data_IF_795572103446
#
_entry.id   IF_795572103446
#
_cell.length_a   1.000
_cell.length_b   1.000
_cell.length_c   1.000
_cell.angle_alpha   90.00
_cell.angle_beta   90.00
_cell.angle_gamma   90.00
#
_symmetry.space_group_name_H-M   'P 1'
#
loop_
_entity.id
_entity.type
_entity.pdbx_description
1 polymer ?
#
# COMPACT_ATOMS: atom_id res chain seq x y z
N UNK A 1 -49.94 0.98 16.14
CA UNK A 1 -50.13 1.77 17.99
C UNK A 1 -48.47 1.96 17.75
N UNK A 2 -48.28 3.20 18.14
CA UNK A 2 -46.88 3.89 18.17
C UNK A 2 -46.75 3.72 19.65
N UNK A 3 -45.43 3.46 19.95
CA UNK A 3 -44.86 2.98 21.47
C UNK A 3 -43.47 3.60 21.23
N UNK A 4 -43.42 5.26 21.73
CA UNK A 4 -41.93 6.22 21.64
C UNK A 4 -41.60 5.88 23.56
N UNK A 5 -39.78 5.95 23.70
CA UNK A 5 -39.26 6.34 24.75
C UNK A 5 -38.56 5.36 24.96
N UNK A 6 -37.36 5.72 24.75
CA UNK A 6 -36.52 6.96 25.40
C UNK A 6 -34.94 6.61 24.39
N UNK A 7 -34.31 7.83 24.07
CA UNK A 7 -32.82 8.38 23.84
C UNK A 7 -32.47 8.61 24.75
N UNK A 8 -31.21 7.96 25.73
CA UNK A 8 -30.35 8.77 27.29
C UNK A 8 -29.89 8.98 26.08
N UNK A 9 -29.32 10.59 26.36
CA UNK A 9 -28.38 11.37 25.85
C UNK A 9 -27.05 11.95 27.44
N UNK A 10 -26.25 11.23 27.36
CA UNK A 10 -24.96 11.34 28.00
C UNK A 10 -24.09 12.80 27.29
N UNK A 11 -24.26 13.71 28.11
CA UNK A 11 -23.71 14.73 28.26
C UNK A 11 -22.29 14.52 28.81
N UNK A 12 -21.13 14.49 28.05
CA UNK A 12 -19.63 14.23 28.67
C UNK A 12 -18.95 15.69 28.63
N UNK A 13 -18.95 16.32 29.78
CA UNK A 13 -18.26 17.89 30.49
C UNK A 13 -17.01 18.00 29.57
N UNK A 14 -16.87 18.47 28.32
CA UNK A 14 -14.45 18.88 28.11
C UNK A 14 -14.53 19.70 29.26
N UNK A 15 -13.49 19.03 29.95
CA UNK A 15 -12.66 19.68 30.29
C UNK A 15 -11.77 20.03 29.18
N UNK A 16 -11.65 21.54 28.91
CA UNK A 16 -10.56 22.32 28.17
C UNK A 16 -9.35 22.71 29.19
N UNK A 17 -7.93 21.79 28.86
CA UNK A 17 -7.16 22.22 29.36
C UNK A 17 -6.26 22.80 27.70
N UNK A 18 -6.43 24.27 28.15
CA UNK A 18 -5.65 24.75 27.00
C UNK A 18 -3.99 24.48 27.24
N UNK A 19 -3.45 23.35 26.17
CA UNK A 19 -2.20 23.27 25.80
C UNK A 19 -1.84 24.35 25.34
N UNK A 20 -0.45 25.33 25.70
CA UNK A 20 -0.46 26.14 24.90
C UNK A 20 0.48 25.39 23.80
N UNK A 21 0.13 25.63 22.54
CA UNK A 21 0.84 25.18 21.35
C UNK A 21 1.98 25.75 20.84
N UNK A 22 2.79 25.55 21.38
CA UNK A 22 4.17 26.52 20.80
C UNK A 22 3.92 26.21 18.92
N UNK A 23 4.53 27.07 18.28
CA UNK A 23 3.93 27.78 17.05
C UNK A 23 4.57 26.54 16.20
N UNK A 24 4.08 25.91 15.90
CA UNK A 24 4.45 24.68 14.36
C UNK A 24 5.08 25.63 13.63
N UNK A 25 6.62 25.90 13.32
CA UNK A 25 7.46 26.12 12.26
C UNK A 25 6.64 25.76 11.21
N UNK A 26 6.04 26.52 10.39
CA UNK A 26 5.72 25.98 9.01
C UNK A 26 6.63 25.22 8.27
N UNK A 27 6.73 23.64 8.11
CA UNK A 27 7.69 23.06 7.46
C UNK A 27 8.05 23.36 5.92
N UNK A 28 9.46 23.39 5.48
CA UNK A 28 9.45 23.88 4.38
C UNK A 28 9.03 23.08 3.23
N UNK A 29 8.71 23.64 1.86
CA UNK A 29 7.94 22.43 0.51
C UNK A 29 8.69 22.33 -0.68
N UNK A 30 8.93 21.02 -0.95
CA UNK A 30 9.59 21.04 -2.66
C UNK A 30 8.70 20.71 -3.17
N UNK A 31 8.21 21.15 -4.49
CA UNK A 31 7.27 21.20 -5.51
C UNK A 31 8.57 20.80 -6.50
N UNK A 32 8.07 19.51 -6.86
CA UNK A 32 8.24 19.19 -8.60
C UNK A 32 7.64 19.04 -9.57
N UNK A 33 7.45 19.74 -10.48
CA UNK A 33 6.56 19.58 -11.45
C UNK A 33 7.05 19.23 -13.28
N UNK A 34 5.80 18.95 -13.80
CA UNK A 34 6.61 19.10 -15.07
C UNK A 34 7.93 18.93 -15.67
N UNK A 35 8.66 17.85 -14.99
CA UNK A 35 9.97 17.18 -14.90
C UNK A 35 10.24 16.21 -15.83
N UNK A 36 10.91 15.72 -16.38
CA UNK A 36 11.92 14.65 -17.32
C UNK A 36 13.26 14.69 -16.29
N UNK A 37 13.73 13.74 -15.70
CA UNK A 37 15.42 13.73 -15.69
C UNK A 37 15.37 12.99 -14.29
N UNK A 38 16.34 12.88 -14.05
CA UNK A 38 17.65 12.32 -13.16
C UNK A 38 17.22 13.46 -11.96
N UNK A 39 17.51 13.00 -10.20
CA UNK A 39 17.49 13.41 -9.11
C UNK A 39 18.30 12.96 -8.44
N UNK A 40 19.34 13.25 -8.16
CA UNK A 40 19.86 13.08 -6.95
C UNK A 40 19.89 13.58 -5.72
N UNK A 41 19.87 12.80 -4.45
CA UNK A 41 18.78 13.68 -3.52
C UNK A 41 19.03 12.53 -2.08
N UNK A 42 19.93 13.83 -1.40
CA UNK A 42 19.72 13.34 0.03
C UNK A 42 19.37 14.50 1.25
N UNK A 43 19.78 13.76 2.24
CA UNK A 43 19.27 14.97 3.33
C UNK A 43 20.18 15.90 3.54
N UNK A 44 19.94 17.30 3.87
CA UNK A 44 20.92 18.50 3.72
C UNK A 44 19.99 20.29 4.00
N UNK A 45 20.88 20.69 4.30
CA UNK A 45 19.82 22.42 4.08
C UNK A 45 19.36 22.28 2.73
N UNK A 46 18.18 22.85 2.20
CA UNK A 46 16.99 23.26 1.52
C UNK A 46 18.70 23.66 0.34
N UNK A 47 18.35 22.47 -0.92
CA UNK A 47 19.40 23.41 -1.98
C UNK A 47 19.10 22.60 -2.71
N UNK A 48 19.10 23.36 -4.23
CA UNK A 48 18.62 22.61 -5.35
C UNK A 48 19.84 23.27 -6.59
N UNK A 49 20.61 22.58 -7.45
CA UNK A 49 21.56 22.36 -7.96
C UNK A 49 21.16 21.92 -9.95
N UNK A 50 21.43 22.38 -10.45
CA UNK A 50 21.32 21.72 -12.08
C UNK A 50 22.75 21.43 -12.09
N UNK A 51 23.11 20.01 -12.33
CA UNK A 51 24.11 19.28 -12.67
C UNK A 51 24.30 19.05 -13.86
N UNK A 52 23.56 18.83 -14.73
CA UNK A 52 23.70 18.53 -16.34
C UNK A 52 22.49 18.96 -16.77
N UNK A 53 22.41 19.37 -18.44
CA UNK A 53 21.24 19.50 -19.48
C UNK A 53 19.85 20.14 -18.74
N UNK A 54 20.16 21.60 -18.00
CA UNK A 54 19.52 22.59 -17.85
C UNK A 54 18.26 22.32 -18.63
N UNK A 55 17.99 22.64 -20.08
CA UNK A 55 16.86 22.03 -20.96
C UNK A 55 16.05 23.78 -20.36
N UNK A 56 14.72 23.19 -20.40
CA UNK A 56 13.88 24.21 -19.81
C UNK A 56 13.79 24.31 -18.60
N UNK A 57 14.72 23.90 -17.71
CA UNK A 57 14.11 23.79 -15.99
C UNK A 57 14.27 25.33 -15.20
N UNK A 58 13.18 25.57 -14.45
CA UNK A 58 13.34 27.09 -13.71
C UNK A 58 13.12 26.42 -12.02
N UNK A 59 14.26 27.26 -11.24
CA UNK A 59 13.70 26.77 -9.94
C UNK A 59 13.75 28.20 -9.31
N UNK A 60 12.63 28.17 -8.87
CA UNK A 60 11.90 29.56 -7.52
C UNK A 60 12.00 29.14 -6.42
N UNK A 61 12.21 29.84 -5.41
CA UNK A 61 11.72 30.22 -4.16
C UNK A 61 13.41 29.82 -3.44
N UNK A 62 13.32 29.34 -1.89
CA UNK A 62 14.27 29.23 -1.13
C UNK A 62 13.84 28.63 -0.10
N UNK A 63 12.80 28.51 0.67
CA UNK A 63 12.11 27.67 1.78
C UNK A 63 10.79 26.82 1.08
N UNK A 64 10.20 27.66 0.59
CA UNK A 64 8.96 26.69 -0.78
C UNK A 64 9.85 26.39 -2.12
N UNK A 65 10.05 25.98 -2.50
CA UNK A 65 10.86 25.72 -3.64
C UNK A 65 10.06 24.98 -4.39
N UNK A 66 10.31 25.85 -5.67
CA UNK A 66 9.48 24.65 -7.05
C UNK A 66 10.72 24.51 -7.94
N UNK A 67 10.30 23.13 -8.69
CA UNK A 67 11.19 23.29 -9.62
C UNK A 67 10.23 22.82 -11.02
N UNK A 68 10.33 23.47 -11.25
CA UNK A 68 9.17 23.60 -13.07
C UNK A 68 10.35 22.59 -14.33
N UNK A 69 10.37 21.83 -14.51
CA UNK A 69 11.00 21.21 -16.10
C UNK A 69 10.49 22.02 -17.62
N UNK A 70 9.06 22.72 -17.16
CA UNK A 70 9.10 22.98 -18.32
C UNK A 70 8.32 21.91 -19.74
N UNK A 71 8.02 20.95 -19.33
CA UNK A 71 7.60 19.62 -20.00
C UNK A 71 6.00 19.77 -19.48
N UNK A 72 4.97 20.70 -20.37
CA UNK A 72 3.83 20.26 -20.20
C UNK A 72 2.46 19.10 -20.91
N UNK A 73 3.65 18.50 -21.73
CA UNK A 73 2.89 17.52 -22.51
C UNK A 73 4.18 16.82 -22.52
N UNK A 74 3.73 15.28 -21.14
CA UNK A 74 4.80 14.55 -21.62
C UNK A 74 4.26 13.22 -22.19
N UNK A 75 5.18 12.74 -22.68
CA UNK A 75 4.75 11.48 -24.10
C UNK A 75 5.24 10.57 -23.34
N UNK A 76 3.93 9.82 -22.93
CA UNK A 76 4.30 8.15 -22.10
C UNK A 76 4.65 7.30 -23.15
N UNK A 77 4.43 7.40 -24.52
CA UNK A 77 4.02 6.14 -25.41
C UNK A 77 6.21 5.98 -25.19
N UNK A 78 7.15 7.38 -24.69
CA UNK A 78 8.47 7.44 -24.41
C UNK A 78 9.48 6.52 -23.25
N UNK A 79 8.25 5.98 -23.28
CA UNK A 79 8.50 4.61 -21.64
C UNK A 79 9.13 4.30 -22.05
N UNK A 80 10.25 3.27 -21.75
CA UNK A 80 10.71 1.84 -22.03
C UNK A 80 10.85 1.01 -21.38
N UNK A 81 10.01 -0.38 -21.62
CA UNK A 81 9.63 -1.30 -20.65
C UNK A 81 10.75 -2.38 -19.23
N UNK A 82 11.52 -1.23 -19.21
CA UNK A 82 12.54 -1.62 -18.34
C UNK A 82 13.33 -0.45 -17.67
N UNK A 83 13.73 -0.86 -16.67
CA UNK A 83 14.57 0.35 -15.81
C UNK A 83 15.50 -0.45 -14.79
N UNK A 84 17.33 0.08 -15.53
CA UNK A 84 17.96 -1.21 -14.29
C UNK A 84 19.00 0.03 -14.65
N UNK A 85 20.08 -0.45 -13.67
CA UNK A 85 21.36 0.00 -13.39
C UNK A 85 22.56 -1.04 -14.00
N UNK A 86 23.39 -1.24 -15.33
CA UNK A 86 24.89 -2.32 -14.96
C UNK A 86 25.66 -1.28 -14.58
N UNK A 87 26.54 -2.45 -13.56
CA UNK A 87 27.87 -1.54 -13.41
C UNK A 87 28.42 -3.02 -14.07
N UNK A 88 29.80 -3.21 -15.09
CA UNK A 88 30.53 -4.17 -15.47
C UNK A 88 31.89 -3.71 -15.60
N UNK A 89 33.12 -4.21 -14.60
CA UNK A 89 33.82 -4.18 -14.64
C UNK A 89 34.99 -5.11 -15.61
N UNK A 90 35.52 -4.34 -16.93
CA UNK A 90 36.38 -5.22 -17.41
C UNK A 90 37.92 -4.83 -17.39
N UNK A 91 38.62 -5.27 -16.67
CA UNK A 91 40.17 -5.41 -16.77
C UNK A 91 40.29 -4.11 -16.27
N UNK A 92 39.80 -3.65 -15.04
CA UNK A 92 39.99 -2.20 -14.03
C UNK A 92 39.64 -0.70 -14.43
N UNK A 93 38.51 -1.42 -15.82
CA UNK A 93 37.33 -0.11 -16.25
C UNK A 93 36.46 -0.23 -15.96
N UNK A 94 35.81 0.10 -14.77
CA UNK A 94 34.37 0.17 -14.44
C UNK A 94 33.47 0.73 -15.85
N UNK A 95 32.20 0.32 -16.30
CA UNK A 95 31.44 0.35 -17.18
C UNK A 95 30.62 0.29 -16.32
N UNK A 96 29.81 1.44 -16.19
CA UNK A 96 28.76 2.07 -15.20
C UNK A 96 27.87 2.38 -16.70
N UNK A 97 26.46 2.09 -16.52
CA UNK A 97 25.22 2.86 -17.36
C UNK A 97 23.72 2.51 -16.79
N UNK A 98 23.28 3.03 -17.04
CA UNK A 98 21.38 2.39 -16.87
C UNK A 98 20.54 2.03 -18.19
N UNK A 99 20.04 1.19 -18.31
CA UNK A 99 19.28 0.37 -19.33
C UNK A 99 18.08 0.95 -19.30
N UNK A 100 17.03 1.07 -20.43
CA UNK A 100 15.43 1.48 -20.36
C UNK A 100 15.15 2.54 -19.41
N UNK A 101 14.14 3.11 -19.07
CA UNK A 101 13.64 4.09 -18.29
C UNK A 101 12.87 5.17 -19.42
N UNK A 102 12.86 6.15 -19.86
CA UNK A 102 12.60 7.22 -20.45
C UNK A 102 13.42 7.55 -21.81
N UNK A 103 13.21 7.61 -22.73
CA UNK A 103 13.53 7.76 -24.47
C UNK A 103 14.58 9.54 -24.20
N UNK A 104 15.69 9.01 -24.47
CA UNK A 104 16.57 10.02 -24.34
C UNK A 104 17.08 10.33 -22.91
N UNK A 105 16.81 9.94 -21.84
CA UNK A 105 16.87 9.86 -20.42
C UNK A 105 18.15 11.28 -20.20
N UNK A 106 19.65 10.62 -20.91
CA UNK A 106 20.88 10.69 -20.86
C UNK A 106 20.25 12.15 -21.33
N UNK A 107 20.06 12.72 -22.35
CA UNK A 107 19.71 14.08 -22.65
C UNK A 107 18.74 15.29 -22.05
N UNK A 108 18.52 14.28 -20.96
CA UNK A 108 17.44 15.06 -19.48
C UNK A 108 18.53 15.48 -18.60
N UNK A 109 17.36 16.82 -18.03
CA UNK A 109 18.29 17.25 -16.81
C UNK A 109 18.80 16.13 -15.56
N UNK A 110 19.96 16.88 -14.65
CA UNK A 110 20.62 15.89 -13.85
C UNK A 110 20.37 17.09 -12.55
N UNK A 111 19.82 16.84 -11.61
CA UNK A 111 19.58 17.71 -10.32
C UNK A 111 20.20 16.94 -9.07
N UNK A 112 20.88 18.20 -8.74
CA UNK A 112 21.18 17.61 -7.13
C UNK A 112 20.40 18.36 -6.38
N UNK A 113 19.65 17.55 -5.25
CA UNK A 113 18.71 18.20 -4.50
C UNK A 113 19.20 17.64 -2.58
N UNK A 114 19.13 18.55 -2.08
CA UNK A 114 19.92 18.31 -0.67
C UNK A 114 17.98 19.05 -0.13
N UNK A 115 17.71 17.91 1.10
CA UNK A 115 16.48 18.72 1.57
C UNK A 115 16.25 18.25 2.66
N UNK A 116 15.85 18.94 3.88
CA UNK A 116 15.72 18.93 5.45
C UNK A 116 14.93 17.93 5.41
N UNK A 117 14.82 17.05 6.50
CA UNK A 117 14.17 15.96 6.40
C UNK A 117 12.49 15.81 7.23
N UNK A 118 12.13 17.03 7.94
CA UNK A 118 11.05 17.80 7.78
C UNK A 118 10.52 17.88 6.41
N UNK A 119 10.77 18.33 5.15
CA UNK A 119 10.40 18.59 4.09
C UNK A 119 9.22 18.31 3.26
N UNK A 120 7.95 18.61 2.94
CA UNK A 120 6.71 18.87 2.49
C UNK A 120 7.40 18.51 1.02
N UNK A 121 6.92 17.37 0.23
CA UNK A 121 7.33 16.85 -1.00
C UNK A 121 5.87 16.96 -1.69
N UNK A 122 5.78 17.78 -2.87
CA UNK A 122 4.79 17.30 -4.09
C UNK A 122 5.33 17.42 -5.03
N UNK A 123 5.01 15.84 -5.73
CA UNK A 123 5.43 15.98 -7.42
C UNK A 123 4.22 16.01 -7.79
N UNK A 124 4.55 16.68 -9.24
CA UNK A 124 3.28 16.92 -10.15
C UNK A 124 4.09 16.48 -12.01
N UNK A 125 2.92 15.83 -12.74
CA UNK A 125 3.19 15.73 -14.22
C UNK A 125 4.56 15.64 -14.14
N UNK A 126 5.54 14.24 -13.83
CA UNK A 126 6.44 14.10 -14.19
C UNK A 126 7.27 13.12 -13.87
N UNK A 127 8.23 13.11 -14.82
CA UNK A 127 9.23 11.41 -15.14
C UNK A 127 10.17 11.34 -14.41
N UNK A 128 10.68 10.71 -13.11
CA UNK A 128 11.64 11.46 -12.01
C UNK A 128 12.29 10.17 -11.93
N UNK A 129 13.41 10.11 -11.82
CA UNK A 129 14.30 8.38 -11.67
C UNK A 129 15.62 8.91 -10.49
N UNK A 130 15.07 8.56 -9.69
CA UNK A 130 15.75 9.30 -7.86
C UNK A 130 17.14 8.44 -7.76
N UNK A 131 18.33 8.93 -7.38
CA UNK A 131 19.62 8.34 -6.92
C UNK A 131 19.40 9.06 -5.14
N UNK A 132 19.93 7.89 -4.54
CA UNK A 132 19.29 8.52 -3.03
C UNK A 132 18.04 8.02 -2.50
N UNK A 133 17.80 8.27 -0.78
CA UNK A 133 16.45 8.14 -0.06
C UNK A 133 16.35 9.09 0.80
N UNK A 134 16.21 10.20 0.64
CA UNK A 134 16.12 11.20 1.87
C UNK A 134 14.77 10.96 2.74
N UNK A 135 15.13 11.21 4.06
CA UNK A 135 14.11 11.43 5.04
C UNK A 135 13.29 12.43 4.65
N UNK A 136 11.74 12.65 4.35
CA UNK A 136 10.72 13.80 4.55
C UNK A 136 10.31 14.15 5.64
N UNK A 137 9.69 15.15 5.66
CA UNK A 137 7.82 15.46 6.68
C UNK A 137 6.76 14.63 6.26
N UNK A 138 6.49 15.03 5.04
CA UNK A 138 5.36 13.98 3.98
C UNK A 138 5.48 14.38 2.43
N UNK A 139 4.60 13.47 1.75
CA UNK A 139 4.64 13.68 0.18
C UNK A 139 3.41 13.55 -0.37
N UNK A 140 3.31 13.99 -1.15
CA UNK A 140 2.06 14.10 -1.95
C UNK A 140 2.76 14.14 -3.96
N UNK A 141 2.45 12.76 -4.24
CA UNK A 141 3.17 12.25 -5.63
C UNK A 141 1.96 11.81 -6.47
N UNK A 142 2.42 12.47 -7.74
CA UNK A 142 1.34 11.84 -8.29
C UNK A 142 2.26 11.61 -9.96
N UNK A 143 1.67 9.80 -9.98
CA UNK A 143 3.37 9.47 -11.14
C UNK A 143 2.18 9.16 -12.08
N UNK A 144 2.35 9.38 -13.27
CA UNK A 144 1.58 9.29 -14.86
C UNK A 144 2.30 8.28 -15.30
N UNK A 145 3.57 8.26 -15.58
CA UNK A 145 4.41 7.95 -16.28
C UNK A 145 5.31 6.89 -15.87
N UNK A 146 6.29 6.26 -16.70
CA UNK A 146 7.00 5.49 -15.89
C UNK A 146 8.08 6.85 -14.91
N UNK A 147 8.99 6.15 -13.98
CA UNK A 147 9.81 6.55 -13.39
C UNK A 147 10.33 5.39 -12.18
N UNK A 148 10.76 5.77 -11.44
CA UNK A 148 11.47 5.05 -10.63
C UNK A 148 11.74 6.22 -9.36
N UNK A 149 11.23 6.34 -7.83
CA UNK A 149 11.62 7.41 -7.09
C UNK A 149 11.60 6.53 -5.78
N UNK A 150 12.42 6.65 -5.08
CA UNK A 150 13.30 6.08 -3.96
C UNK A 150 12.99 7.38 -2.97
N UNK A 151 12.24 6.96 -1.91
CA UNK A 151 12.68 8.01 -0.72
C UNK A 151 12.95 6.85 0.37
N UNK A 152 13.60 8.04 1.84
CA UNK A 152 13.95 6.86 2.83
C UNK A 152 12.43 7.02 4.01
N UNK A 153 12.85 7.52 5.28
CA UNK A 153 11.74 7.29 6.05
C UNK A 153 10.72 8.74 5.59
N UNK A 154 9.41 8.55 5.57
CA UNK A 154 8.61 9.62 5.68
C UNK A 154 7.54 9.78 7.38
N UNK A 155 8.50 10.93 8.19
CA UNK A 155 7.61 11.30 9.42
C UNK A 155 5.89 10.99 9.44
N UNK A 156 5.70 11.62 8.47
CA UNK A 156 3.92 11.85 8.65
C UNK A 156 3.35 11.07 7.42
N UNK A 157 2.57 11.65 6.54
CA UNK A 157 1.55 10.96 5.77
C UNK A 157 2.09 10.91 4.04
N UNK A 158 2.12 9.82 3.57
CA UNK A 158 2.22 9.26 1.80
C UNK A 158 0.62 9.68 1.51
N UNK A 159 0.28 10.45 0.62
CA UNK A 159 -0.50 10.51 -0.80
C UNK A 159 -0.19 10.16 -2.07
N UNK A 160 -0.25 9.02 -2.69
CA UNK A 160 0.30 8.44 -3.90
C UNK A 160 -0.99 8.11 -4.82
N UNK A 161 -1.43 9.05 -6.43
CA UNK A 161 -1.74 8.78 -7.46
C UNK A 161 -0.98 8.22 -7.86
N UNK A 162 -0.99 7.01 -8.63
CA UNK A 162 0.06 6.10 -9.93
C UNK A 162 -0.85 5.87 -10.75
N UNK A 163 -0.93 6.46 -11.79
CA UNK A 163 -1.70 5.83 -13.34
C UNK A 163 -0.19 5.03 -14.41
N UNK A 164 0.93 5.14 -14.07
CA UNK A 164 2.23 4.59 -14.90
C UNK A 164 2.43 3.58 -14.71
N UNK A 165 3.58 3.42 -14.94
CA UNK A 165 4.39 2.26 -14.69
C UNK A 165 5.95 2.52 -14.15
N UNK A 166 5.53 3.47 -12.74
CA UNK A 166 6.44 4.40 -12.10
C UNK A 166 6.33 3.60 -10.86
N UNK A 167 8.09 3.39 -10.49
CA UNK A 167 8.03 2.34 -9.25
C UNK A 167 8.14 3.39 -8.12
N UNK A 168 7.95 3.09 -7.00
CA UNK A 168 8.17 3.47 -5.40
C UNK A 168 8.20 3.01 -4.97
N UNK A 169 9.55 3.19 -4.09
CA UNK A 169 9.96 2.69 -2.56
C UNK A 169 10.45 3.99 -1.59
N UNK A 170 9.80 3.27 -0.10
CA UNK A 170 9.66 3.94 0.87
C UNK A 170 10.12 3.30 1.88
N UNK A 171 10.42 4.34 2.49
CA UNK A 171 11.30 3.35 3.95
C UNK A 171 9.95 3.64 5.34
N UNK A 172 9.80 4.09 6.30
CA UNK A 172 8.90 3.56 7.32
C UNK A 172 7.99 4.79 7.10
N UNK A 173 7.16 4.84 7.29
CA UNK A 173 5.93 5.94 6.66
C UNK A 173 4.63 6.07 7.77
N UNK A 174 4.38 7.09 8.47
CA UNK A 174 3.38 7.37 9.20
C UNK A 174 1.68 7.30 8.67
N UNK A 175 1.26 7.09 7.76
CA UNK A 175 0.14 6.72 7.20
C UNK A 175 -0.25 6.47 5.84
N UNK A 176 -0.42 5.83 5.33
CA UNK A 176 -0.39 5.67 3.70
C UNK A 176 -1.71 6.08 2.66
N UNK A 177 -2.18 6.54 1.96
CA UNK A 177 -3.34 6.80 1.21
C UNK A 177 -2.84 6.63 -0.33
N UNK A 178 -2.93 5.26 -0.57
CA UNK A 178 -2.44 4.85 -1.87
C UNK A 178 -3.35 4.72 -2.77
N UNK A 179 -3.45 5.13 -4.49
CA UNK A 179 -3.89 4.87 -5.63
C UNK A 179 -3.05 4.74 -6.60
N UNK A 180 -3.44 3.37 -6.69
CA UNK A 180 -2.70 2.76 -7.86
C UNK A 180 -3.56 2.13 -9.30
N UNK A 181 -3.67 2.82 -10.20
CA UNK A 181 -4.04 2.87 -11.49
C UNK A 181 -3.55 1.75 -12.46
N UNK A 182 -2.09 2.36 -11.82
CA UNK A 182 -0.82 1.42 -13.18
C UNK A 182 -0.82 0.69 -13.21
N UNK A 183 0.59 0.15 -13.25
CA UNK A 183 1.40 -1.04 -13.39
C UNK A 183 2.72 -1.00 -12.57
N UNK A 184 3.01 0.42 -11.82
CA UNK A 184 4.12 0.27 -11.17
C UNK A 184 3.83 -0.17 -9.57
N UNK A 185 5.26 -0.46 -9.52
CA UNK A 185 5.16 -1.06 -8.09
C UNK A 185 5.65 -0.32 -6.65
N UNK A 186 5.03 -0.76 -5.54
CA UNK A 186 5.01 -0.19 -4.29
C UNK A 186 6.02 -1.26 -2.91
N UNK A 187 7.17 -0.70 -3.03
CA UNK A 187 7.63 -1.03 -1.74
C UNK A 187 7.60 -0.14 -0.47
N UNK A 188 7.55 -0.57 0.94
CA UNK A 188 7.23 0.28 1.95
C UNK A 188 7.84 -0.43 3.14
N UNK A 189 8.67 0.43 3.80
CA UNK A 189 8.74 0.18 5.06
C UNK A 189 7.83 0.15 6.43
N UNK A 190 7.90 0.31 7.59
CA UNK A 190 6.81 -0.30 8.75
C UNK A 190 6.19 1.19 8.58
N UNK A 191 4.99 1.15 8.62
CA UNK A 191 3.53 2.25 8.63
C UNK A 191 2.79 1.85 9.55
N UNK A 192 2.27 3.41 9.78
CA UNK A 192 0.90 3.40 10.42
C UNK A 192 -0.60 2.63 9.79
N UNK A 193 -1.47 3.39 9.82
CA UNK A 193 -2.89 3.52 8.72
C UNK A 193 -2.53 3.60 7.13
N UNK A 194 -2.77 1.97 6.40
CA UNK A 194 -3.30 1.77 5.42
C UNK A 194 -4.28 1.87 4.50
N UNK A 195 -4.34 3.19 4.01
CA UNK A 195 -5.69 3.23 2.40
C UNK A 195 -5.11 3.10 1.39
N UNK A 196 -5.56 1.36 0.54
CA UNK A 196 -5.14 1.05 -0.30
C UNK A 196 -6.77 1.03 -1.52
N UNK A 197 -6.29 1.61 -2.80
CA UNK A 197 -7.02 1.59 -3.55
C UNK A 197 -6.16 0.71 -4.87
N UNK A 198 -6.82 -0.13 -5.37
CA UNK A 198 -5.49 -0.81 -6.41
C UNK A 198 -6.48 -1.36 -7.47
N UNK A 199 -6.27 -0.51 -8.83
CA UNK A 199 -6.96 -0.65 -9.87
C UNK A 199 -6.66 -1.20 -11.65
N UNK A 200 -4.94 -1.44 -11.40
CA UNK A 200 -3.93 -1.73 -11.59
C UNK A 200 -3.58 -3.41 -11.51
N UNK A 201 -2.22 -3.83 -12.10
CA UNK A 201 -1.34 -4.53 -11.99
C UNK A 201 -0.21 -4.28 -11.27
N UNK A 202 -0.13 -3.42 -10.59
CA UNK A 202 1.27 -2.93 -9.85
C UNK A 202 1.31 -3.84 -8.29
N UNK A 203 2.08 -4.24 -7.97
CA UNK A 203 2.42 -5.15 -6.59
C UNK A 203 2.29 -4.39 -5.57
N UNK A 204 1.95 -4.36 -4.17
CA UNK A 204 2.32 -3.68 -3.10
C UNK A 204 2.70 -4.09 -2.21
N UNK A 205 4.02 -4.12 -1.74
CA UNK A 205 5.37 -5.23 -0.52
C UNK A 205 5.28 -4.10 0.48
N UNK A 206 5.09 -4.69 1.89
CA UNK A 206 4.88 -3.71 2.93
C UNK A 206 5.36 -4.93 4.04
N UNK A 207 6.21 -3.68 4.97
CA UNK A 207 6.76 -3.93 6.11
C UNK A 207 5.71 -4.80 7.18
N UNK A 208 5.73 -4.13 8.76
CA UNK A 208 4.64 -3.99 9.28
C UNK A 208 4.01 -2.73 9.64
N UNK A 209 2.59 -2.70 9.69
CA UNK A 209 1.47 -2.01 9.19
C UNK A 209 0.60 -2.17 10.90
N UNK A 210 0.16 -1.14 11.00
CA UNK A 210 -1.04 -0.92 11.98
C UNK A 210 -2.17 -0.73 11.42
N UNK A 211 -2.97 -0.70 10.63
CA UNK A 211 -4.34 -1.45 9.93
C UNK A 211 -4.08 -1.85 8.41
N UNK A 212 -4.98 -2.58 7.83
CA UNK A 212 -5.17 -1.83 6.30
C UNK A 212 -6.49 -2.14 5.83
N UNK A 213 -6.77 -1.26 5.41
CA UNK A 213 -8.10 -0.68 4.57
C UNK A 213 -7.87 -0.82 2.46
N UNK A 214 -7.78 -1.84 2.17
CA UNK A 214 -7.76 -2.18 1.17
C UNK A 214 -8.89 -2.69 -0.28
N UNK A 215 -9.07 -2.01 -1.41
CA UNK A 215 -10.45 -2.03 -2.18
C UNK A 215 -9.12 -2.53 -3.68
N UNK A 216 -9.56 -3.84 -4.13
CA UNK A 216 -8.22 -4.54 -5.26
C UNK A 216 -9.28 -4.58 -5.97
N UNK A 217 -9.34 -4.30 -7.29
CA UNK A 217 -9.71 -3.97 -8.52
C UNK A 217 -9.02 -4.32 -9.65
N UNK A 218 -8.39 -5.57 -9.67
CA UNK A 218 -6.97 -5.60 -11.12
C UNK A 218 -6.16 -7.05 -10.55
N UNK A 219 -5.22 -7.10 -11.00
CA UNK A 219 -4.12 -8.18 -11.31
C UNK A 219 -3.05 -8.45 -10.45
N UNK A 220 -2.96 -6.70 -9.49
CA UNK A 220 -2.00 -6.88 -8.28
C UNK A 220 -1.56 -7.43 -7.35
N UNK A 221 -1.16 -7.82 -6.98
CA UNK A 221 -0.63 -8.42 -5.79
C UNK A 221 -0.31 -7.79 -4.37
N UNK A 222 -0.87 -7.90 -2.61
CA UNK A 222 -0.56 -7.17 -2.11
C UNK A 222 0.12 -8.36 -0.63
N UNK A 223 0.87 -7.85 -0.84
CA UNK A 223 1.89 -8.44 0.38
C UNK A 223 1.94 -7.57 1.61
N UNK A 224 1.82 -8.11 3.01
CA UNK A 224 2.35 -7.27 4.43
C UNK A 224 3.04 -8.20 5.29
N UNK A 225 4.27 -7.98 6.21
CA UNK A 225 4.64 -8.77 6.99
C UNK A 225 3.68 -8.68 8.44
N UNK A 226 3.44 -7.91 8.75
CA UNK A 226 2.26 -7.78 10.31
C UNK A 226 1.72 -6.90 9.97
N UNK A 227 0.67 -7.14 10.39
CA UNK A 227 -0.60 -6.08 10.47
C UNK A 227 -1.08 -5.89 11.86
N UNK A 228 -0.94 -5.26 12.78
CA UNK A 228 -1.33 -4.91 14.41
C UNK A 228 -2.61 -4.63 14.72
N UNK A 229 -3.63 -4.38 13.62
CA UNK A 229 -4.90 -4.30 13.65
C UNK A 229 -5.60 -4.77 13.18
N UNK A 230 -6.97 -4.15 12.42
CA UNK A 230 -7.95 -3.91 11.57
C UNK A 230 -7.36 -4.13 10.03
N UNK A 231 -7.83 -5.34 9.72
CA UNK A 231 -7.81 -5.84 8.09
C UNK A 231 -9.39 -5.94 7.57
N UNK A 232 -9.79 -4.96 6.44
CA UNK A 232 -11.02 -4.58 5.50
C UNK A 232 -10.29 -4.69 4.16
N UNK A 233 -10.55 -6.00 3.65
CA UNK A 233 -10.42 -5.90 2.07
C UNK A 233 -11.35 -6.34 1.37
N UNK A 234 -11.64 -5.93 0.41
CA UNK A 234 -12.59 -5.79 -0.70
C UNK A 234 -11.98 -6.37 -1.85
N UNK A 235 -11.75 -7.31 -2.33
CA UNK A 235 -11.02 -7.99 -3.69
C UNK A 235 -12.10 -8.35 -4.72
N UNK A 236 -12.38 -7.69 -6.03
CA UNK A 236 -12.86 -8.03 -7.47
C UNK A 236 -11.88 -7.78 -8.74
N UNK A 237 -11.22 -9.23 -8.43
CA UNK A 237 -9.80 -9.16 -9.44
C UNK A 237 -9.09 -10.67 -9.44
N UNK A 238 -7.83 -11.01 -9.48
CA UNK A 238 -7.58 -11.95 -9.80
C UNK A 238 -5.92 -11.98 -8.74
N UNK A 239 -5.53 -10.35 -8.35
CA UNK A 239 -4.55 -10.20 -7.51
C UNK A 239 -4.74 -11.14 -6.04
N UNK A 240 -3.73 -11.73 -5.48
CA UNK A 240 -4.00 -11.93 -4.68
C UNK A 240 -3.07 -11.48 -3.40
N UNK A 241 -3.46 -12.15 -1.95
CA UNK A 241 -3.24 -11.26 -0.61
C UNK A 241 -2.31 -12.30 0.28
N UNK A 242 -0.74 -11.48 0.53
CA UNK A 242 0.10 -12.42 1.38
C UNK A 242 -0.20 -11.68 2.81
N UNK A 243 -0.65 -11.98 3.90
CA UNK A 243 -0.10 -11.75 5.28
C UNK A 243 0.26 -12.33 6.15
N UNK A 244 1.29 -12.34 6.71
CA UNK A 244 2.38 -13.20 7.82
C UNK A 244 1.78 -12.86 9.23
N UNK A 245 1.50 -12.12 10.00
CA UNK A 245 0.48 -12.18 10.42
C UNK A 245 -0.28 -10.67 11.25
N UNK A 246 -1.66 -11.11 11.41
CA UNK A 246 -2.77 -10.12 11.82
C UNK A 246 -3.18 -10.27 13.13
N UNK A 247 -2.97 -9.37 13.95
CA UNK A 247 -3.55 -9.10 15.09
C UNK A 247 -4.31 -8.00 15.50
N UNK A 248 -5.60 -8.65 14.74
CA UNK A 248 -6.62 -7.71 14.89
C UNK A 248 -7.86 -7.95 14.38
N UNK A 249 -9.03 -7.63 14.05
CA UNK A 249 -10.25 -7.94 13.28
C UNK A 249 -10.13 -7.94 11.92
N UNK A 250 -10.66 -8.81 11.07
CA UNK A 250 -10.56 -9.26 9.79
C UNK A 250 -11.81 -9.49 8.93
N UNK A 251 -11.91 -8.60 8.13
CA UNK A 251 -12.88 -8.79 7.43
C UNK A 251 -12.48 -8.97 5.81
N UNK A 252 -12.75 -9.96 5.29
CA UNK A 252 -12.33 -10.43 3.80
C UNK A 252 -13.86 -10.74 3.28
N UNK A 253 -13.74 -10.08 1.67
CA UNK A 253 -14.59 -9.76 0.62
C UNK A 253 -13.97 -10.30 -0.57
N UNK A 254 -14.10 -11.38 -1.05
CA UNK A 254 -13.51 -11.78 -2.42
C UNK A 254 -14.67 -11.97 -3.61
N UNK A 255 -14.60 -11.35 -5.15
CA UNK A 255 -15.46 -11.47 -5.79
C UNK A 255 -14.59 -11.93 -7.03
N UNK A 256 -13.84 -13.27 -7.29
CA UNK A 256 -12.92 -13.30 -8.23
C UNK A 256 -12.32 -14.32 -8.04
N UNK A 257 -11.19 -14.43 -8.70
CA UNK A 257 -10.19 -15.39 -8.87
C UNK A 257 -8.81 -15.39 -7.65
N UNK A 258 -8.73 -14.08 -6.99
CA UNK A 258 -7.38 -14.13 -6.38
C UNK A 258 -7.66 -14.80 -5.28
N UNK A 259 -6.72 -15.29 -4.04
CA UNK A 259 -6.56 -15.84 -3.47
C UNK A 259 -6.21 -14.82 -2.06
N UNK A 260 -6.54 -15.55 -0.47
CA UNK A 260 -6.06 -15.01 0.58
C UNK A 260 -4.93 -16.08 1.40
N UNK A 261 -3.69 -15.64 1.80
CA UNK A 261 -3.06 -16.00 3.05
C UNK A 261 -2.53 -15.53 3.66
N UNK A 262 -3.15 -16.01 5.04
CA UNK A 262 -2.61 -15.55 6.52
C UNK A 262 -1.63 -16.45 7.40
N UNK A 263 -0.56 -16.64 7.53
CA UNK A 263 0.33 -17.59 8.30
C UNK A 263 0.03 -17.23 9.85
N UNK A 264 -0.45 -16.25 10.38
CA UNK A 264 -1.13 -16.02 12.20
C UNK A 264 -2.55 -15.22 12.16
N UNK A 265 -3.04 -15.56 12.50
CA UNK A 265 -4.87 -14.89 13.10
C UNK A 265 -4.58 -14.53 14.21
N UNK A 266 -4.47 -13.92 14.81
CA UNK A 266 -5.29 -13.13 16.30
C UNK A 266 -6.31 -12.48 16.42
N UNK A 267 -7.82 -13.26 16.35
CA UNK A 267 -8.56 -12.16 16.11
C UNK A 267 -9.92 -12.63 17.24
N UNK A 268 -10.72 -11.15 17.58
CA UNK A 268 -11.87 -10.86 18.20
C UNK A 268 -13.02 -11.72 16.94
N UNK A 269 -12.60 -10.89 15.62
CA UNK A 269 -14.00 -11.52 14.99
C UNK A 269 -13.00 -11.36 13.46
N UNK A 270 -13.97 -12.33 12.58
CA UNK A 270 -13.11 -12.89 11.56
C UNK A 270 -14.58 -13.10 10.14
N UNK A 271 -14.70 -12.12 9.32
CA UNK A 271 -15.66 -12.46 8.53
C UNK A 271 -15.22 -12.35 7.23
N UNK A 272 -15.32 -13.58 6.65
CA UNK A 272 -14.68 -13.96 5.27
C UNK A 272 -15.47 -14.63 4.65
N UNK A 273 -15.97 -13.56 3.07
CA UNK A 273 -16.76 -14.39 2.01
C UNK A 273 -15.86 -14.37 0.48
N UNK A 274 -15.63 -15.80 0.37
CA UNK A 274 -15.04 -16.02 -0.83
C UNK A 274 -16.30 -16.33 -1.77
N UNK A 275 -16.30 -15.86 -3.23
CA UNK A 275 -17.09 -15.75 -4.19
C UNK A 275 -16.85 -16.08 -5.42
N UNK A 276 -16.51 -17.20 -5.94
CA UNK A 276 -15.49 -17.39 -7.05
C UNK A 276 -14.97 -18.90 -7.22
N UNK A 277 -13.52 -18.22 -7.21
CA UNK A 277 -12.79 -19.49 -7.18
C UNK A 277 -11.42 -19.55 -6.21
N UNK A 278 -11.54 -18.46 -5.81
CA UNK A 278 -9.82 -17.90 -4.77
C UNK A 278 -10.26 -19.10 -3.65
N UNK A 279 -8.64 -19.44 -3.08
CA UNK A 279 -8.84 -20.14 -1.94
C UNK A 279 -8.53 -19.02 -0.79
N UNK A 280 -8.92 -19.48 0.31
CA UNK A 280 -8.35 -18.56 1.63
C UNK A 280 -7.81 -19.67 2.53
N UNK A 281 -6.52 -19.63 2.64
CA UNK A 281 -5.49 -20.36 3.51
C UNK A 281 -4.98 -19.25 4.61
N UNK A 282 -5.73 -19.85 5.93
CA UNK A 282 -5.02 -19.05 7.27
C UNK A 282 -4.43 -20.67 8.09
N UNK A 283 -2.91 -20.47 8.03
CA UNK A 283 -2.33 -21.55 8.39
C UNK A 283 -2.77 -21.92 10.10
N UNK A 284 -2.64 -20.55 10.65
CA UNK A 284 -2.42 -20.39 12.38
C UNK A 284 -3.44 -19.57 13.46
N UNK A 285 -3.34 -19.66 14.33
CA UNK A 285 -4.27 -18.65 15.25
C UNK A 285 -5.51 -18.62 16.07
N UNK A 286 -6.36 -18.00 16.22
CA UNK A 286 -7.41 -17.91 16.96
C UNK A 286 -8.31 -16.95 16.85
N UNK A 287 -9.31 -17.79 16.52
CA UNK A 287 -10.60 -16.41 16.41
C UNK A 287 -11.77 -16.55 17.58
N UNK A 288 -12.37 -15.96 17.83
CA UNK A 288 -13.09 -16.13 18.58
C UNK A 288 -14.43 -15.81 18.29
N UNK A 289 -15.03 -14.96 17.27
CA UNK A 289 -15.85 -15.17 16.11
C UNK A 289 -15.71 -15.11 14.92
N UNK A 290 -15.72 -16.44 14.16
CA UNK A 290 -15.75 -16.94 12.68
C UNK A 290 -17.14 -16.61 11.77
N UNK A 291 -17.33 -16.34 11.21
CA UNK A 291 -17.95 -16.13 9.94
C UNK A 291 -17.17 -16.36 8.40
N UNK A 292 -17.53 -17.32 8.03
CA UNK A 292 -16.98 -18.07 6.81
C UNK A 292 -18.36 -18.26 5.65
N UNK A 293 -17.77 -17.71 4.58
CA UNK A 293 -18.61 -18.19 3.41
C UNK A 293 -18.26 -18.70 2.21
N UNK A 294 -17.87 -19.67 1.91
CA UNK A 294 -17.38 -19.91 0.30
C UNK A 294 -18.77 -20.36 -0.27
N UNK A 295 -18.64 -19.47 -1.72
CA UNK A 295 -19.72 -19.47 -2.92
C UNK A 295 -18.49 -19.56 -4.50
N UNK A 296 -19.43 -20.74 -4.90
CA UNK A 296 -18.79 -21.46 -6.19
C UNK A 296 -17.77 -22.18 -5.67
N UNK A 297 -16.50 -22.43 -5.96
CA UNK A 297 -16.15 -23.32 -6.04
C UNK A 297 -14.99 -22.53 -5.14
N UNK A 298 -15.05 -21.80 -4.07
CA UNK A 298 -13.50 -21.50 -3.38
C UNK A 298 -13.83 -22.24 -2.13
N UNK A 299 -12.57 -22.44 -1.79
CA UNK A 299 -12.19 -23.43 -0.54
C UNK A 299 -11.67 -22.09 -0.07
N UNK A 300 -12.08 -22.59 1.87
CA UNK A 300 -11.96 -21.98 2.88
C UNK A 300 -11.01 -22.91 3.80
N UNK A 301 -10.00 -22.66 4.59
CA UNK A 301 -8.79 -23.63 5.59
C UNK A 301 -8.89 -22.39 6.59
N UNK A 302 -8.98 -23.22 7.77
CA UNK A 302 -8.35 -22.40 8.49
C UNK A 302 -7.59 -23.93 9.97
N UNK A 303 -6.42 -23.73 9.97
CA UNK A 303 -5.27 -24.13 10.78
C UNK A 303 -5.43 -24.03 11.93
N UNK A 304 -6.11 -23.34 12.67
CA UNK A 304 -6.47 -22.78 14.35
C UNK A 304 -7.17 -23.30 14.93
N UNK A 305 -7.58 -22.36 16.11
CA UNK A 305 -8.83 -22.34 17.08
C UNK A 305 -9.73 -21.81 16.82
N UNK A 306 -11.15 -21.75 16.47
CA UNK A 306 -12.15 -20.80 17.18
C UNK A 306 -12.88 -21.37 18.05
N UNK A 307 -13.47 -19.95 18.58
CA UNK A 307 -14.68 -20.15 19.64
C UNK A 307 -15.78 -21.02 19.33
N UNK A 308 -16.50 -19.79 18.24
CA UNK A 308 -17.67 -20.25 17.69
C UNK A 308 -18.10 -19.65 16.35
N UNK A 309 -18.68 -20.49 15.64
CA UNK A 309 -18.60 -20.48 13.90
C UNK A 309 -19.66 -20.06 12.99
N UNK A 310 -19.91 -19.71 12.26
CA UNK A 310 -20.91 -19.62 11.45
C UNK A 310 -20.62 -19.91 10.25
N UNK A 311 -20.53 -21.51 9.58
CA UNK A 311 -19.65 -21.82 8.04
C UNK A 311 -20.92 -21.62 7.53
N UNK A 312 -20.68 -21.54 6.12
CA UNK A 312 -21.81 -21.38 4.95
C UNK A 312 -20.99 -21.94 3.78
N UNK A 313 -21.21 -23.29 2.71
CA UNK A 313 -20.74 -23.57 2.00
C UNK A 313 -21.84 -23.48 1.13
N UNK A 314 -21.65 -22.66 -0.62
CA UNK A 314 -22.76 -23.26 -1.86
C UNK A 314 -21.82 -23.35 -2.81
N UNK A 315 -22.79 -24.13 -3.54
CA UNK A 315 -22.24 -24.62 -4.86
C UNK A 315 -21.00 -25.95 -4.64
N UNK A 316 -19.81 -25.84 -5.19
CA UNK A 316 -18.81 -26.72 -4.92
C UNK A 316 -17.63 -26.25 -3.86
N UNK A 317 -17.86 -25.23 -3.25
CA UNK A 317 -16.81 -24.60 -2.49
C UNK A 317 -16.70 -25.88 -0.69
N UNK A 318 -15.66 -25.86 -0.75
CA UNK A 318 -15.42 -26.12 0.77
C UNK A 318 -14.71 -25.43 1.85
N UNK A 319 -14.95 -25.39 2.92
CA UNK A 319 -14.93 -25.25 4.40
C UNK A 319 -14.13 -26.14 5.58
N UNK A 320 -12.72 -26.12 5.73
CA UNK A 320 -12.21 -26.95 6.69
C UNK A 320 -11.69 -25.62 7.52
N UNK A 321 -11.41 -26.04 9.05
CA UNK A 321 -11.35 -25.73 10.28
C UNK A 321 -11.16 -26.54 11.30
N UNK A 322 -9.54 -26.46 11.41
CA UNK A 322 -8.92 -27.35 12.11
C UNK A 322 -9.72 -27.88 13.90
N UNK A 323 -9.75 -26.76 14.68
CA UNK A 323 -10.17 -26.78 16.02
C UNK A 323 -11.59 -25.95 16.24
N UNK A 324 -12.78 -26.33 16.81
CA UNK A 324 -13.80 -25.56 16.93
C UNK A 324 -14.42 -25.89 18.55
N UNK A 325 -14.52 -24.94 19.72
CA UNK A 325 -14.83 -25.41 21.34
C UNK A 325 -16.37 -25.01 21.75
N UNK A 326 -16.38 -23.73 20.87
CA UNK A 326 -18.15 -23.31 20.75
C UNK A 326 -18.90 -23.74 20.39
N UNK A 327 -20.24 -22.96 19.97
CA UNK A 327 -21.41 -22.93 19.30
C UNK A 327 -20.65 -22.84 17.50
N UNK A 328 -21.45 -23.68 17.09
CA UNK A 328 -21.63 -24.17 15.47
C UNK A 328 -22.73 -24.11 14.78
N UNK A 329 -23.04 -23.10 14.02
CA UNK A 329 -23.71 -23.33 13.20
C UNK A 329 -23.48 -23.63 11.21
N UNK A 330 -24.09 -24.81 10.50
CA UNK A 330 -23.32 -25.20 9.39
C UNK A 330 -24.44 -24.67 8.52
N UNK A 331 -23.90 -24.27 7.24
CA UNK A 331 -24.96 -24.96 6.21
C UNK A 331 -24.40 -24.91 5.02
N UNK A 332 -24.89 -26.07 4.94
CA UNK A 332 -24.47 -26.19 2.93
C UNK A 332 -25.07 -26.71 2.03
N UNK A 333 -25.11 -26.43 0.97
CA UNK A 333 -25.98 -26.55 -0.08
C UNK A 333 -25.17 -26.84 -1.64
N UNK A 334 -25.27 -27.59 -1.84
CA UNK A 334 -24.62 -28.09 -3.33
C UNK A 334 -23.66 -29.64 -2.73
N UNK A 335 -22.51 -29.74 -3.63
CA UNK A 335 -21.71 -30.69 -3.60
C UNK A 335 -20.35 -30.07 -2.47
N UNK A 336 -20.06 -29.20 -2.22
CA UNK A 336 -18.82 -28.67 -1.25
C UNK A 336 -19.24 -29.40 0.40
N UNK A 337 -17.80 -29.50 0.78
CA UNK A 337 -18.23 -29.69 2.33
C UNK A 337 -17.82 -29.17 3.31
N UNK A 338 -18.15 -29.02 4.47
CA UNK A 338 -17.82 -28.45 5.41
C UNK A 338 -17.43 -29.02 6.30
N UNK A 339 -16.32 -29.47 7.02
CA UNK A 339 -15.53 -30.42 8.12
C UNK A 339 -15.12 -29.26 8.91
N UNK A 340 -15.10 -30.14 10.10
CA UNK A 340 -14.60 -29.85 11.17
C UNK A 340 -13.66 -30.66 11.77
N UNK A 341 -12.34 -30.73 12.05
CA UNK A 341 -11.09 -31.78 12.23
C UNK A 341 -11.46 -32.33 13.94
N UNK A 342 -11.36 -31.36 14.93
CA UNK A 342 -11.55 -31.43 16.57
C UNK A 342 -12.69 -30.30 17.23
N UNK A 343 -13.68 -30.77 17.37
CA UNK A 343 -14.61 -30.91 18.40
C UNK A 343 -14.38 -30.35 19.70
N UNK A 344 -14.22 -29.50 20.34
CA UNK A 344 -13.83 -29.89 21.60
C UNK A 344 -14.80 -30.32 22.66
N UNK A 345 -14.81 -31.58 23.48
CA UNK A 345 -15.67 -32.13 24.21
C UNK A 345 -15.47 -31.50 25.68
#
# INVERSE_FOLDING_TARGET
MRNTFKKSLLLLSLMASASVAAPAVAADTLEIRNFIGTINWANGDMNVEIDKNEGQTEINGRTDMTIDGGQDDIDGRKCKSSYGSFSVDWFGKEKNGRFGGYDDLDEMPILTIAVPSDTNLVVRNSVIFTEGAPNIGSADIDLRYCGNVTLGDIQGNLALDSRGSADLTVGATGNMALVLRGSGDLTGGNSGDVLLRSQGSGDVDLENISSLEATLQGSGDVTAQNVAGEVDISSRGSGDVELDSVDGNLTYRSQGSGDLEIDMLKSSKADILSSGSGDIDIGSGRIENLTAVARGSASIEFGGLVTDANLRATGSGDIRIERVIGDVEIKSSGSGEVQIDDRGE
#
